data_IF_866494315710
#
_entry.id   IF_866494315710
#
_cell.length_a   1.000
_cell.length_b   1.000
_cell.length_c   1.000
_cell.angle_alpha   90.00
_cell.angle_beta   90.00
_cell.angle_gamma   90.00
#
_symmetry.space_group_name_H-M   'P 1'
#
loop_
_entity.id
_entity.type
_entity.pdbx_description
1 polymer ?
#
# COMPACT_ATOMS: atom_id res chain seq x y z
N UNK A 1 -0.20 -69.56 -70.96
CA UNK A 1 -1.19 -68.97 -70.05
C UNK A 1 -0.42 -68.32 -68.70
N UNK A 2 -0.43 -67.21 -69.09
CA UNK A 2 0.66 -66.11 -68.29
C UNK A 2 -0.35 -65.59 -67.36
N UNK A 3 -0.41 -65.32 -66.16
CA UNK A 3 -0.74 -64.70 -65.09
C UNK A 3 -0.40 -63.59 -64.47
N UNK A 4 -0.30 -62.54 -64.91
CA UNK A 4 -0.07 -61.19 -64.28
C UNK A 4 -0.17 -61.17 -62.79
N UNK A 5 0.59 -60.37 -61.99
CA UNK A 5 0.69 -60.68 -60.62
C UNK A 5 0.42 -58.68 -60.57
N UNK A 6 -0.22 -58.29 -59.79
CA UNK A 6 -0.59 -57.03 -59.69
C UNK A 6 -0.20 -56.85 -58.47
N UNK A 7 1.27 -55.91 -58.43
CA UNK A 7 1.63 -55.28 -57.09
C UNK A 7 1.13 -53.86 -56.62
N UNK A 8 0.09 -53.80 -55.97
CA UNK A 8 -0.62 -52.54 -55.40
C UNK A 8 0.65 -52.14 -54.13
N UNK A 9 1.21 -51.13 -54.81
CA UNK A 9 2.34 -49.80 -54.19
C UNK A 9 1.41 -49.26 -53.07
N UNK A 10 1.24 -49.23 -52.18
CA UNK A 10 0.44 -48.56 -50.83
C UNK A 10 1.52 -47.34 -51.11
N UNK A 11 1.22 -45.86 -50.70
CA UNK A 11 1.86 -45.00 -50.60
C UNK A 11 1.29 -44.63 -49.21
N UNK A 12 2.13 -44.66 -48.28
CA UNK A 12 1.99 -43.93 -47.17
C UNK A 12 2.52 -42.59 -47.18
N UNK A 13 1.17 -41.76 -47.47
CA UNK A 13 1.27 -40.43 -47.38
C UNK A 13 1.48 -40.13 -45.46
N UNK A 14 2.67 -40.07 -44.82
CA UNK A 14 2.55 -39.56 -43.26
C UNK A 14 2.64 -37.58 -43.89
N UNK A 15 1.41 -37.37 -43.56
CA UNK A 15 1.05 -36.05 -43.04
C UNK A 15 1.47 -35.91 -41.63
N UNK A 16 2.76 -34.97 -41.85
CA UNK A 16 3.02 -34.33 -40.44
C UNK A 16 2.54 -33.15 -40.21
N UNK A 17 1.58 -33.41 -39.04
CA UNK A 17 0.54 -32.40 -38.52
C UNK A 17 2.01 -31.54 -37.77
N UNK A 18 2.38 -30.65 -38.64
CA UNK A 18 3.05 -28.99 -38.09
C UNK A 18 1.66 -28.70 -37.14
N UNK A 19 1.92 -28.68 -35.66
CA UNK A 19 1.17 -28.01 -35.14
C UNK A 19 1.90 -26.77 -34.84
N UNK A 20 1.44 -25.85 -35.71
CA UNK A 20 2.23 -24.29 -35.55
C UNK A 20 1.11 -24.20 -34.26
N UNK A 21 2.28 -23.98 -33.00
CA UNK A 21 1.60 -23.55 -32.10
C UNK A 21 1.91 -21.84 -32.10
N UNK A 22 0.61 -21.52 -32.38
CA UNK A 22 0.56 -20.29 -32.35
C UNK A 22 1.26 -18.90 -31.10
N UNK A 23 2.27 -18.66 -30.94
CA UNK A 23 2.87 -17.82 -30.10
C UNK A 23 2.54 -16.58 -30.29
N UNK A 24 0.89 -16.49 -30.57
CA UNK A 24 -0.14 -15.10 -30.01
C UNK A 24 1.39 -14.50 -29.35
N UNK A 25 2.04 -13.49 -29.76
CA UNK A 25 3.24 -12.58 -29.33
C UNK A 25 2.64 -12.00 -27.98
N UNK A 26 2.03 -12.53 -26.95
CA UNK A 26 1.65 -11.68 -25.51
C UNK A 26 1.66 -10.05 -25.72
N UNK A 27 1.01 -9.62 -25.97
CA UNK A 27 1.06 -8.01 -26.34
C UNK A 27 1.60 -7.61 -25.05
N UNK A 28 3.09 -6.82 -25.09
CA UNK A 28 3.19 -6.48 -23.79
C UNK A 28 2.52 -5.40 -22.92
N UNK A 29 2.27 -5.56 -21.81
CA UNK A 29 1.06 -4.98 -20.43
C UNK A 29 2.32 -3.89 -20.56
N UNK A 30 1.57 -2.70 -20.48
CA UNK A 30 2.05 -1.40 -20.40
C UNK A 30 1.44 -0.67 -18.82
N UNK A 31 1.90 -0.84 -17.88
CA UNK A 31 1.44 -0.64 -16.49
C UNK A 31 1.77 1.13 -15.71
N UNK A 32 0.84 1.88 -15.78
CA UNK A 32 1.84 3.02 -15.30
C UNK A 32 1.72 2.79 -13.68
N UNK A 33 2.49 2.91 -12.58
CA UNK A 33 2.59 3.31 -11.65
C UNK A 33 2.65 4.63 -10.93
N UNK A 34 1.45 5.59 -10.30
CA UNK A 34 1.41 6.29 -9.89
C UNK A 34 1.81 6.28 -8.12
N UNK A 35 2.49 7.21 -7.61
CA UNK A 35 2.05 7.72 -6.44
C UNK A 35 2.52 9.03 -5.46
N UNK A 36 2.04 9.10 -4.64
CA UNK A 36 2.19 10.78 -3.81
C UNK A 36 3.96 11.04 -3.41
N UNK A 37 4.46 9.96 -2.94
CA UNK A 37 5.58 10.19 -2.72
C UNK A 37 6.76 9.76 -3.89
N UNK A 38 8.36 9.43 -2.45
CA UNK A 38 9.08 9.16 -3.89
C UNK A 38 9.22 7.50 -3.33
N UNK A 39 10.13 6.60 -4.41
CA UNK A 39 10.33 5.66 -4.68
C UNK A 39 10.38 4.88 -3.01
N UNK A 40 10.20 3.71 -3.05
CA UNK A 40 10.16 2.70 -2.11
C UNK A 40 10.27 1.22 -2.53
N UNK A 41 10.34 0.31 -1.40
CA UNK A 41 10.21 -0.84 -1.75
C UNK A 41 9.07 -1.20 -2.41
N UNK A 42 8.19 -0.83 -2.01
CA UNK A 42 6.76 -1.21 -2.61
C UNK A 42 6.43 -1.71 -4.17
N UNK A 43 7.29 -0.96 -4.78
CA UNK A 43 6.79 -1.72 -6.18
C UNK A 43 7.88 -3.05 -6.28
N UNK A 44 8.73 -3.34 -5.56
CA UNK A 44 9.23 -4.52 -6.16
C UNK A 44 8.47 -5.82 -5.37
N UNK A 45 7.56 -5.25 -4.40
CA UNK A 45 6.53 -6.64 -4.00
C UNK A 45 5.05 -6.94 -5.28
N UNK A 46 5.13 -5.91 -5.58
CA UNK A 46 4.10 -5.53 -7.32
C UNK A 46 5.31 -6.40 -8.31
N UNK A 47 6.54 -6.12 -8.28
CA UNK A 47 7.30 -6.89 -9.59
C UNK A 47 7.21 -8.08 -9.17
N UNK A 48 7.37 -8.12 -8.14
CA UNK A 48 7.10 -10.33 -7.71
C UNK A 48 6.07 -10.89 -8.23
N UNK A 49 4.65 -10.29 -7.42
CA UNK A 49 3.94 -10.76 -7.83
C UNK A 49 3.27 -10.46 -9.91
N UNK A 50 3.72 -9.95 -10.21
CA UNK A 50 3.48 -9.65 -11.56
C UNK A 50 4.81 -11.31 -12.36
N UNK A 51 6.04 -10.92 -11.57
CA UNK A 51 6.73 -12.39 -12.33
C UNK A 51 6.05 -13.94 -11.71
N UNK A 52 5.66 -13.87 -10.71
CA UNK A 52 4.91 -15.26 -10.10
C UNK A 52 3.43 -15.72 -11.15
N UNK A 53 2.86 -14.22 -11.94
CA UNK A 53 2.05 -14.23 -12.97
C UNK A 53 2.63 -14.21 -14.35
N UNK A 54 3.71 -14.30 -14.40
CA UNK A 54 4.44 -14.80 -16.57
C UNK A 54 4.90 -13.05 -16.42
N UNK A 55 4.76 -11.77 -16.12
CA UNK A 55 5.20 -10.81 -16.45
C UNK A 55 6.27 -10.86 -15.87
N UNK A 56 7.50 -10.07 -16.67
CA UNK A 56 8.72 -9.80 -17.17
C UNK A 56 8.89 -8.65 -17.33
N UNK A 57 9.48 -7.32 -16.55
CA UNK A 57 9.90 -6.08 -17.01
C UNK A 57 10.99 -6.54 -18.51
N UNK A 58 10.79 -5.28 -19.35
CA UNK A 58 11.83 -5.55 -20.44
C UNK A 58 11.63 -6.69 -21.45
N UNK A 59 10.44 -7.42 -20.66
CA UNK A 59 10.28 -8.42 -21.66
C UNK A 59 8.79 -8.74 -22.64
N UNK A 60 7.55 -8.20 -21.59
CA UNK A 60 6.37 -8.53 -21.66
C UNK A 60 5.68 -7.23 -20.45
N UNK A 61 6.44 -6.51 -19.91
CA UNK A 61 5.81 -5.80 -18.85
C UNK A 61 6.82 -4.61 -19.06
N UNK A 62 5.81 -3.48 -19.34
CA UNK A 62 6.61 -2.08 -18.93
C UNK A 62 5.92 -1.62 -17.87
N UNK A 63 6.70 -0.47 -16.86
CA UNK A 63 6.39 -0.26 -15.70
C UNK A 63 6.73 1.67 -15.90
N UNK A 64 5.84 2.18 -16.15
CA UNK A 64 5.85 3.82 -15.88
C UNK A 64 5.69 4.51 -14.88
N UNK A 65 6.60 4.89 -14.22
CA UNK A 65 6.84 5.50 -12.67
C UNK A 65 6.35 6.92 -12.58
N UNK A 66 5.73 7.65 -11.69
CA UNK A 66 5.47 8.79 -11.78
C UNK A 66 5.16 9.38 -10.01
N UNK A 67 6.16 9.85 -9.99
CA UNK A 67 6.47 10.18 -8.27
C UNK A 67 6.17 11.99 -7.97
N UNK A 68 4.74 12.12 -6.93
CA UNK A 68 4.94 13.41 -6.21
C UNK A 68 6.10 14.15 -5.33
N UNK A 69 6.51 13.12 -4.81
CA UNK A 69 7.52 13.32 -3.81
C UNK A 69 7.24 14.31 -2.99
N UNK A 70 5.86 13.92 -2.15
CA UNK A 70 5.26 14.72 -1.51
C UNK A 70 4.35 15.40 -1.84
N UNK A 71 4.78 16.29 -3.14
CA UNK A 71 3.84 17.26 -3.76
C UNK A 71 2.65 16.60 -4.42
N UNK A 72 1.13 16.79 -3.13
CA UNK A 72 0.17 16.44 -3.79
C UNK A 72 -0.10 16.89 -4.97
N UNK A 73 -0.02 18.12 -4.97
CA UNK A 73 -0.75 19.44 -6.14
C UNK A 73 -0.08 18.57 -7.91
N UNK A 74 1.09 17.96 -7.67
CA UNK A 74 1.65 17.27 -8.56
C UNK A 74 0.82 16.27 -9.37
N UNK A 75 0.15 16.02 -8.45
CA UNK A 75 -0.64 14.51 -8.91
C UNK A 75 -1.81 14.21 -10.01
N UNK A 76 -2.49 15.75 -10.44
CA UNK A 76 -3.00 15.51 -11.54
C UNK A 76 -2.65 15.82 -13.16
N UNK A 77 -1.17 16.35 -12.93
CA UNK A 77 -0.43 16.54 -14.01
C UNK A 77 -0.12 15.02 -14.21
N UNK A 78 0.88 14.22 -13.32
CA UNK A 78 1.49 13.32 -13.18
C UNK A 78 0.63 11.88 -13.40
N UNK A 79 -0.97 12.23 -13.33
CA UNK A 79 -1.78 11.23 -13.92
C UNK A 79 -2.28 11.18 -15.10
N UNK A 80 -2.23 12.85 -15.54
CA UNK A 80 -2.35 12.79 -17.03
C UNK A 80 -1.36 11.88 -17.64
N UNK A 81 -0.07 12.35 -17.53
CA UNK A 81 0.75 11.97 -18.22
C UNK A 81 1.33 10.73 -18.74
N UNK A 82 0.46 9.74 -17.71
CA UNK A 82 0.10 8.43 -17.71
C UNK A 82 -0.88 7.99 -18.88
N UNK A 83 -2.07 8.84 -18.54
CA UNK A 83 -2.99 8.61 -19.26
C UNK A 83 -2.81 8.97 -21.14
N UNK A 84 -1.86 10.24 -21.32
CA UNK A 84 -1.23 10.61 -22.68
C UNK A 84 -0.60 9.17 -23.45
N UNK A 85 0.31 8.45 -22.16
CA UNK A 85 1.03 7.27 -22.50
C UNK A 85 -0.10 5.96 -22.76
N UNK A 86 -1.30 5.84 -22.95
CA UNK A 86 -2.09 5.13 -23.12
C UNK A 86 -1.90 3.64 -22.42
N UNK A 87 -1.56 3.71 -21.33
CA UNK A 87 -0.99 2.40 -19.85
C UNK A 87 -2.39 1.75 -20.43
N UNK A 88 -2.06 0.18 -19.99
CA UNK A 88 -3.33 -0.55 -19.98
C UNK A 88 -3.89 -0.04 -18.28
N UNK A 89 -3.13 -0.07 -17.55
CA UNK A 89 -3.44 0.09 -15.86
C UNK A 89 -2.81 0.64 -15.44
N UNK A 90 -3.59 1.71 -14.82
CA UNK A 90 -2.98 2.57 -13.84
C UNK A 90 -3.17 2.02 -11.86
N UNK A 91 -1.84 1.19 -11.83
CA UNK A 91 -1.69 1.37 -10.08
C UNK A 91 -1.29 2.71 -9.48
N UNK A 92 -2.07 2.42 -8.40
CA UNK A 92 -1.58 3.50 -7.36
C UNK A 92 -1.75 3.06 -5.84
N UNK A 93 -0.79 3.98 -5.42
CA UNK A 93 -0.57 3.47 -3.83
C UNK A 93 -1.02 4.38 -2.66
N UNK A 94 -1.61 5.09 -3.17
CA UNK A 94 -2.84 5.73 -2.01
C UNK A 94 -3.29 6.60 -2.72
N UNK A 95 -4.80 7.21 -1.53
CA UNK A 95 -5.84 7.74 -2.45
C UNK A 95 -5.86 9.02 -2.60
N UNK A 96 -4.98 9.89 -2.52
CA UNK A 96 -4.82 10.98 -3.03
C UNK A 96 -4.43 10.63 -4.94
N UNK A 97 -3.37 9.75 -4.51
CA UNK A 97 -3.12 8.79 -6.23
C UNK A 97 -4.24 8.13 -6.99
N UNK A 98 -5.09 7.74 -6.41
CA UNK A 98 -6.07 7.07 -6.74
C UNK A 98 -7.01 7.98 -7.37
N UNK A 99 -7.59 9.39 -6.42
CA UNK A 99 -8.39 10.21 -6.82
C UNK A 99 -7.44 10.92 -8.01
N UNK A 100 -6.15 10.97 -7.86
CA UNK A 100 -5.93 11.89 -9.55
C UNK A 100 -6.53 11.44 -10.34
N UNK A 101 -5.78 10.13 -10.38
CA UNK A 101 -6.03 8.93 -11.51
C UNK A 101 -7.59 9.17 -12.04
N UNK A 102 -8.16 9.07 -11.38
CA UNK A 102 -10.00 8.41 -11.52
C UNK A 102 -10.11 10.02 -12.29
N UNK A 103 -10.01 10.88 -11.49
CA UNK A 103 -10.50 12.64 -12.41
C UNK A 103 -9.76 12.40 -14.04
N UNK A 104 -8.06 12.19 -13.95
CA UNK A 104 -7.41 12.09 -15.42
C UNK A 104 -8.26 11.26 -16.46
N UNK A 105 -8.72 10.25 -15.65
CA UNK A 105 -9.45 8.81 -16.90
C UNK A 105 -10.94 7.98 -16.42
N UNK A 106 -11.41 8.04 -16.86
CA UNK A 106 -12.67 7.11 -16.77
C UNK A 106 -12.52 5.45 -17.92
N UNK A 107 -11.88 5.55 -18.11
CA UNK A 107 -11.45 4.30 -19.25
C UNK A 107 -10.33 3.36 -19.26
N UNK A 108 -9.31 3.96 -18.61
CA UNK A 108 -8.34 3.33 -17.99
C UNK A 108 -8.52 2.80 -17.12
N UNK A 109 -8.39 1.50 -16.36
CA UNK A 109 -8.55 0.45 -15.55
C UNK A 109 -7.81 1.36 -14.37
N UNK A 110 -8.25 1.56 -13.39
CA UNK A 110 -7.13 1.83 -12.13
C UNK A 110 -7.01 1.29 -10.92
N UNK A 111 -6.24 0.21 -10.98
CA UNK A 111 -6.01 -0.62 -9.45
C UNK A 111 -5.62 0.26 -8.25
N UNK A 112 -6.00 0.13 -7.18
CA UNK A 112 -5.37 0.60 -5.82
C UNK A 112 -4.73 -0.83 -5.18
N UNK A 113 -3.36 -0.41 -4.52
CA UNK A 113 -2.73 -1.34 -4.29
C UNK A 113 -2.77 -0.97 -2.62
N UNK A 114 -3.01 0.11 -2.18
CA UNK A 114 -2.91 0.72 -0.71
C UNK A 114 -3.76 1.92 -1.22
N UNK A 115 -4.98 1.99 -0.44
CA UNK A 115 -6.43 2.88 0.02
C UNK A 115 -6.98 2.84 1.11
N UNK A 116 -6.97 4.47 1.34
CA UNK A 116 -7.60 3.86 3.21
C UNK A 116 -9.10 3.20 2.90
N UNK A 117 -10.32 4.68 2.62
CA UNK A 117 -11.74 4.00 3.08
C UNK A 117 -12.16 5.06 0.75
N UNK A 118 -12.05 3.93 0.28
CA UNK A 118 -12.29 4.18 -1.16
C UNK A 118 -13.91 4.53 -1.14
N UNK A 119 -14.78 4.02 -0.65
CA UNK A 119 -15.84 4.16 -0.49
C UNK A 119 -16.66 5.92 -0.13
N UNK A 120 -15.92 6.13 1.29
CA UNK A 120 -16.06 7.35 1.75
C UNK A 120 -15.38 8.62 1.25
N UNK A 121 -13.85 8.15 0.25
CA UNK A 121 -13.29 8.88 -0.88
C UNK A 121 -14.34 9.10 -2.19
N UNK A 122 -15.31 8.57 -2.49
CA UNK A 122 -15.78 8.82 -3.44
C UNK A 122 -15.12 8.13 -4.55
N UNK A 123 -14.43 7.35 -4.28
CA UNK A 123 -13.42 6.20 -5.55
C UNK A 123 -14.26 5.40 -6.43
N UNK A 124 -14.99 4.67 -5.04
CA UNK A 124 -15.88 3.52 -5.59
C UNK A 124 -17.42 4.03 -4.92
N UNK A 125 -18.65 3.21 -5.52
CA UNK A 125 -20.18 2.78 -5.04
C UNK A 125 -19.67 2.20 -3.84
N UNK A 126 -19.37 1.12 -3.94
CA UNK A 126 -19.39 -0.05 -2.70
C UNK A 126 -18.12 -0.99 -3.14
N UNK A 127 -17.45 -1.68 -1.72
CA UNK A 127 -16.70 -2.70 -1.96
C UNK A 127 -16.66 -3.73 -2.68
N UNK A 128 -17.97 -3.94 -2.63
CA UNK A 128 -18.70 -5.20 -3.17
C UNK A 128 -18.62 -5.01 -4.69
N UNK A 129 -18.99 -3.84 -4.96
CA UNK A 129 -19.55 -3.96 -6.47
C UNK A 129 -19.19 -2.19 -6.57
N UNK A 130 -17.85 -2.08 -7.05
CA UNK A 130 -16.97 -0.60 -7.76
C UNK A 130 -17.68 0.29 -8.68
N UNK A 131 -18.45 -0.36 -9.54
CA UNK A 131 -19.32 0.17 -10.46
C UNK A 131 -18.68 1.42 -11.36
N UNK A 132 -17.37 1.72 -11.65
CA UNK A 132 -16.10 2.28 -12.39
C UNK A 132 -15.57 1.42 -12.94
N UNK A 133 -14.28 2.61 -12.83
CA UNK A 133 -12.93 2.16 -13.70
C UNK A 133 -11.89 1.36 -12.63
N UNK A 134 -12.21 1.96 -11.42
CA UNK A 134 -11.38 2.11 -10.06
C UNK A 134 -11.34 0.59 -9.22
N UNK A 135 -10.76 -0.15 -8.90
CA UNK A 135 -10.64 -1.55 -7.76
C UNK A 135 -9.64 -1.69 -7.22
N UNK A 136 -9.70 -2.59 -6.56
CA UNK A 136 -8.02 -2.91 -5.58
C UNK A 136 -8.26 -3.68 -4.34
N UNK A 137 -7.23 -2.77 -3.44
CA UNK A 137 -7.83 -3.10 -2.15
C UNK A 137 -7.88 -1.87 -0.97
N UNK A 138 -8.19 -1.90 0.01
CA UNK A 138 -8.12 -0.92 0.80
C UNK A 138 -7.37 -1.53 1.76
N UNK A 139 -6.69 -0.51 3.00
CA UNK A 139 -5.58 -0.23 4.13
C UNK A 139 -6.63 -0.88 5.53
N UNK A 140 -7.52 -0.68 5.38
CA UNK A 140 -8.77 -0.42 6.60
C UNK A 140 -8.12 0.45 7.60
N UNK A 141 -8.03 1.34 7.32
CA UNK A 141 -7.12 2.63 8.34
C UNK A 141 -7.78 3.14 9.31
N UNK A 142 -9.04 3.01 9.39
CA UNK A 142 -10.23 3.41 9.83
C UNK A 142 -10.19 2.61 11.56
N UNK A 143 -10.51 1.01 11.09
CA UNK A 143 -10.29 0.49 12.28
C UNK A 143 -8.81 0.51 13.15
N UNK A 144 -7.80 0.36 11.98
CA UNK A 144 -6.38 0.37 12.57
C UNK A 144 -5.75 1.29 13.28
N UNK A 145 -6.60 2.67 13.35
CA UNK A 145 -6.27 3.58 13.91
C UNK A 145 -6.56 3.93 15.10
N UNK A 146 -7.88 3.27 15.64
CA UNK A 146 -8.23 2.98 16.93
C UNK A 146 -7.48 2.14 17.66
N UNK A 147 -7.27 0.74 17.25
CA UNK A 147 -6.72 -0.34 17.57
C UNK A 147 -4.88 0.31 17.67
N UNK A 148 -4.57 1.00 16.83
CA UNK A 148 -3.08 1.44 17.38
C UNK A 148 -2.88 1.95 18.58
N UNK A 149 -4.13 2.97 18.75
CA UNK A 149 -4.18 4.00 19.81
C UNK A 149 -4.06 3.34 21.22
N UNK A 150 -5.51 1.81 21.11
CA UNK A 150 -5.24 0.91 22.40
C UNK A 150 -3.83 0.00 22.82
N UNK A 151 -3.14 -0.09 21.36
CA UNK A 151 -1.83 -0.76 21.77
C UNK A 151 -0.92 0.39 21.86
N UNK A 152 -0.99 1.29 21.85
CA UNK A 152 0.17 2.46 22.33
C UNK A 152 0.11 2.21 24.16
N UNK A 153 -1.47 2.65 24.08
CA UNK A 153 -1.74 2.40 25.93
C UNK A 153 -1.25 1.29 26.42
N UNK A 154 -1.51 0.51 26.16
CA UNK A 154 -1.56 -1.01 26.49
C UNK A 154 0.19 -1.17 26.71
N UNK A 155 1.00 -1.06 25.50
CA UNK A 155 2.62 -1.34 25.55
C UNK A 155 2.98 0.10 26.83
N UNK A 156 2.63 0.93 27.10
CA UNK A 156 2.97 1.94 27.61
C UNK A 156 1.68 2.64 28.85
N UNK A 157 1.28 2.09 29.72
CA UNK A 157 -0.06 2.58 30.18
C UNK A 157 0.11 3.83 31.32
N UNK A 158 1.06 4.12 31.86
CA UNK A 158 1.56 5.51 31.84
C UNK A 158 0.93 6.70 31.21
N UNK A 159 0.98 6.73 29.78
CA UNK A 159 0.63 8.17 28.75
C UNK A 159 -1.18 8.48 29.26
N UNK A 160 -0.52 9.95 28.85
CA UNK A 160 -2.22 10.78 28.91
C UNK A 160 -1.89 11.60 27.60
N UNK A 161 -0.88 12.19 27.44
CA UNK A 161 -0.81 13.00 26.24
C UNK A 161 -0.36 12.55 25.07
N UNK A 162 -0.72 11.71 23.75
CA UNK A 162 -0.32 11.88 22.83
C UNK A 162 -0.45 12.75 21.82
N UNK A 163 0.95 13.20 21.35
CA UNK A 163 1.33 13.90 19.74
C UNK A 163 0.62 13.05 19.20
N UNK A 164 -0.20 13.69 17.86
CA UNK A 164 -0.15 12.74 16.52
C UNK A 164 -0.02 13.27 15.04
N UNK A 165 1.08 12.98 14.85
CA UNK A 165 1.18 13.30 13.61
C UNK A 165 0.45 12.83 12.24
N UNK A 166 0.25 13.66 11.82
CA UNK A 166 -0.36 13.64 10.43
C UNK A 166 -0.48 14.61 9.32
N UNK A 167 -1.06 14.46 7.75
CA UNK A 167 -0.76 15.53 6.62
C UNK A 167 -1.92 16.04 6.26
N UNK A 168 -1.86 17.12 6.48
CA UNK A 168 -2.85 18.05 5.65
C UNK A 168 -3.16 17.40 4.39
N UNK A 169 -4.56 17.67 3.43
CA UNK A 169 -4.46 17.46 2.27
C UNK A 169 -4.95 15.89 1.80
N UNK A 170 -4.54 15.34 2.58
CA UNK A 170 -4.99 13.76 3.00
C UNK A 170 -6.88 13.68 2.93
N UNK A 171 -7.55 13.41 2.33
CA UNK A 171 -9.21 13.84 2.78
C UNK A 171 -9.40 12.55 3.66
N UNK A 172 -9.04 11.44 3.93
CA UNK A 172 -8.98 10.52 5.13
C UNK A 172 -8.85 10.55 6.33
N UNK A 173 -7.62 11.45 6.56
CA UNK A 173 -7.19 11.96 8.19
C UNK A 173 -7.98 12.10 8.68
N UNK A 174 -9.22 13.54 8.43
CA UNK A 174 -10.19 14.30 9.58
C UNK A 174 -11.07 13.36 10.17
N UNK A 175 -11.51 12.46 9.20
CA UNK A 175 -12.34 11.27 9.72
C UNK A 175 -12.01 10.60 10.41
N UNK A 176 -10.71 9.48 10.54
CA UNK A 176 -9.89 8.81 11.60
C UNK A 176 -9.49 9.77 12.52
N UNK A 177 -8.70 10.95 12.35
CA UNK A 177 -9.07 11.80 13.74
C UNK A 177 -10.09 12.01 14.40
N UNK A 178 -11.89 12.21 13.74
CA UNK A 178 -12.69 11.77 14.91
C UNK A 178 -12.88 10.79 15.34
N UNK A 179 -12.58 9.77 14.82
CA UNK A 179 -12.98 8.43 15.23
C UNK A 179 -11.63 8.62 16.53
N UNK A 180 -10.43 8.79 16.63
CA UNK A 180 -9.50 8.91 17.36
C UNK A 180 -10.25 9.44 18.85
N UNK A 181 -10.35 10.66 18.56
CA UNK A 181 -10.80 11.87 19.32
C UNK A 181 -12.26 11.06 20.13
N UNK A 182 -13.18 10.12 19.88
CA UNK A 182 -14.38 9.97 20.12
C UNK A 182 -13.76 8.50 20.92
N UNK A 183 -12.54 7.63 21.01
CA UNK A 183 -12.37 6.87 21.75
C UNK A 183 -11.12 7.42 23.22
N UNK A 184 -10.34 8.27 22.99
CA UNK A 184 -9.73 8.50 23.27
C UNK A 184 -9.62 8.81 25.01
N UNK A 185 -11.24 9.56 25.50
CA UNK A 185 -11.45 9.16 27.17
C UNK A 185 -11.80 8.22 27.45
N UNK A 186 -12.39 7.02 26.92
CA UNK A 186 -12.40 5.64 27.08
C UNK A 186 -10.78 5.30 27.89
N UNK A 187 -10.06 5.48 27.40
CA UNK A 187 -8.50 5.06 27.46
C UNK A 187 -7.76 6.18 28.24
N UNK A 188 -8.40 7.16 28.48
CA UNK A 188 -8.02 8.31 29.86
C UNK A 188 -6.47 8.61 28.78
N UNK A 189 -6.60 9.45 27.63
CA UNK A 189 -5.71 10.16 26.68
C UNK A 189 -6.37 11.13 26.17
N UNK A 190 -5.19 12.23 26.19
CA UNK A 190 -5.95 13.72 25.37
C UNK A 190 -4.89 13.67 24.12
N UNK A 191 -5.39 13.31 23.12
CA UNK A 191 -4.79 13.49 21.71
C UNK A 191 -4.40 15.56 21.28
N UNK A 192 -3.30 15.63 21.09
CA UNK A 192 -2.68 16.59 20.45
C UNK A 192 -2.16 16.51 19.02
N UNK A 193 -3.16 16.88 17.81
CA UNK A 193 -2.52 16.80 16.19
C UNK A 193 -1.81 18.19 15.96
N UNK A 194 -0.59 17.46 15.37
CA UNK A 194 0.42 17.88 14.72
C UNK A 194 0.35 17.66 13.29
N UNK A 195 0.63 18.66 12.83
CA UNK A 195 -0.30 18.64 11.03
C UNK A 195 1.23 19.37 10.62
N UNK A 196 1.50 18.40 9.14
CA UNK A 196 2.71 18.62 8.24
C UNK A 196 2.08 19.10 7.04
N UNK A 197 2.08 20.27 6.64
CA UNK A 197 1.12 20.65 5.46
C UNK A 197 2.27 20.42 3.95
N UNK A 198 2.81 20.83 4.33
CA UNK A 198 4.06 20.56 2.92
C UNK A 198 5.17 19.71 3.84
N UNK A 199 6.03 18.91 2.50
CA UNK A 199 7.26 17.78 3.14
C UNK A 199 8.39 18.94 3.77
N UNK A 200 8.66 20.07 3.22
CA UNK A 200 9.49 21.02 3.93
C UNK A 200 9.22 21.13 5.56
N UNK A 201 7.71 21.30 6.18
CA UNK A 201 7.47 21.32 7.25
C UNK A 201 7.44 20.36 8.29
N UNK A 202 8.15 19.36 8.09
CA UNK A 202 7.80 18.29 9.13
C UNK A 202 9.04 18.64 10.27
N UNK A 203 10.09 19.09 9.50
CA UNK A 203 10.95 19.54 10.94
C UNK A 203 10.51 20.42 11.91
N UNK A 204 9.54 21.32 11.13
CA UNK A 204 8.79 22.35 12.24
C UNK A 204 7.80 21.28 13.25
N UNK A 205 7.62 20.75 12.35
CA UNK A 205 5.63 19.90 12.98
C UNK A 205 6.49 19.13 14.28
N UNK A 206 7.84 18.40 14.22
CA UNK A 206 8.40 17.36 15.05
C UNK A 206 8.98 18.73 16.35
N UNK A 207 9.38 20.18 16.12
CA UNK A 207 9.73 21.15 17.33
C UNK A 207 8.76 21.39 17.78
N UNK A 208 7.39 21.58 16.99
CA UNK A 208 6.09 21.96 17.60
C UNK A 208 5.77 20.20 18.72
N UNK A 209 5.76 19.03 18.75
CA UNK A 209 5.68 18.04 19.23
C UNK A 209 6.51 18.21 20.51
N UNK A 210 7.77 18.37 20.18
CA UNK A 210 9.46 18.30 21.31
C UNK A 210 8.63 19.86 22.17
N UNK A 211 8.43 20.95 21.78
CA UNK A 211 7.94 21.76 22.54
C UNK A 211 6.63 21.32 23.52
N UNK A 212 5.57 20.60 23.14
CA UNK A 212 4.51 20.05 24.07
C UNK A 212 4.75 19.27 24.86
N UNK A 213 5.72 18.40 24.68
CA UNK A 213 6.47 17.55 25.55
C UNK A 213 5.22 16.48 26.09
N UNK A 214 4.93 15.42 24.79
CA UNK A 214 3.68 14.35 25.43
C UNK A 214 4.55 13.40 25.61
N UNK A 215 3.73 12.19 26.28
CA UNK A 215 3.83 11.62 26.74
C UNK A 215 4.79 10.17 25.98
N UNK A 216 3.87 10.44 24.77
CA UNK A 216 4.21 9.19 23.05
C UNK A 216 3.46 9.87 22.10
N UNK A 217 4.01 9.69 21.09
CA UNK A 217 3.78 9.59 19.80
C UNK A 217 3.01 8.76 18.95
N UNK A 218 1.37 9.54 18.11
CA UNK A 218 0.99 8.08 17.57
C UNK A 218 1.46 9.24 16.04
N UNK A 219 2.21 8.06 15.00
CA UNK A 219 2.27 8.33 13.78
C UNK A 219 1.43 7.84 12.73
N UNK A 220 0.67 8.98 12.19
CA UNK A 220 -0.17 8.36 11.00
C UNK A 220 0.46 7.35 9.62
N UNK A 221 -0.50 6.38 9.31
CA UNK A 221 0.06 5.47 7.97
C UNK A 221 0.36 6.81 6.90
N UNK A 222 1.55 7.41 6.49
CA UNK A 222 1.36 8.63 5.44
C UNK A 222 2.58 8.00 4.64
N UNK A 223 3.19 7.67 3.55
CA UNK A 223 4.08 7.67 2.36
C UNK A 223 5.43 8.76 3.47
N UNK A 224 4.77 10.08 3.17
CA UNK A 224 5.57 11.31 3.52
C UNK A 224 6.42 10.87 4.75
N UNK A 225 5.96 10.04 5.33
CA UNK A 225 6.68 9.43 7.46
C UNK A 225 7.49 8.10 6.99
N UNK A 226 6.79 7.73 5.91
CA UNK A 226 7.83 6.46 5.41
C UNK A 226 8.65 6.62 4.82
N UNK A 227 8.81 7.63 4.16
CA UNK A 227 10.08 8.21 3.47
C UNK A 227 10.91 9.14 4.48
N UNK A 228 10.55 9.42 5.13
CA UNK A 228 11.01 10.22 6.52
C UNK A 228 11.36 9.25 7.77
N UNK A 229 11.47 8.42 8.01
CA UNK A 229 11.19 6.96 9.01
C UNK A 229 12.98 7.45 9.42
N UNK A 230 13.88 7.42 9.37
CA UNK A 230 14.82 7.45 10.18
C UNK A 230 14.75 8.75 11.16
N UNK A 231 14.36 10.11 9.95
CA UNK A 231 13.87 11.16 10.99
C UNK A 231 13.54 11.27 12.42
N UNK A 232 11.82 10.52 12.23
CA UNK A 232 11.19 10.66 13.04
C UNK A 232 11.04 9.56 13.60
N UNK A 233 11.93 8.65 13.64
CA UNK A 233 12.47 7.63 14.69
C UNK A 233 13.65 8.14 15.29
N UNK A 234 14.21 8.86 14.69
CA UNK A 234 15.45 9.61 15.80
C UNK A 234 14.90 10.66 16.73
N UNK A 235 13.81 11.35 15.72
CA UNK A 235 13.52 12.47 16.85
C UNK A 235 12.56 11.49 17.96
N UNK A 236 12.05 10.63 17.93
CA UNK A 236 11.46 9.86 18.78
C UNK A 236 12.33 9.23 19.93
N UNK A 237 13.64 8.71 19.15
CA UNK A 237 14.59 8.11 19.92
C UNK A 237 15.25 9.70 20.91
N UNK A 238 15.17 10.83 20.68
CA UNK A 238 16.08 12.16 20.91
C UNK A 238 15.62 12.22 22.25
N UNK A 239 13.43 12.52 22.61
CA UNK A 239 13.13 12.79 23.15
C UNK A 239 12.66 11.92 23.96
N UNK A 240 13.05 10.67 23.91
CA UNK A 240 12.48 9.30 24.42
C UNK A 240 10.98 8.69 24.54
N UNK A 241 10.48 9.05 23.21
CA UNK A 241 8.99 9.38 23.17
C UNK A 241 8.60 7.62 22.84
N UNK A 242 7.70 7.05 23.56
CA UNK A 242 7.38 5.31 22.90
C UNK A 242 6.51 5.83 21.80
N UNK A 243 6.70 5.28 20.85
CA UNK A 243 5.75 5.59 19.33
C UNK A 243 5.09 4.83 18.86
N UNK A 244 3.95 4.63 18.35
CA UNK A 244 2.97 3.74 17.21
C UNK A 244 3.62 4.06 16.16
N UNK A 245 3.65 3.35 14.86
CA UNK A 245 3.77 3.71 13.47
C UNK A 245 2.56 3.08 12.77
N UNK A 246 2.18 3.15 11.49
CA UNK A 246 1.80 2.66 10.49
C UNK A 246 1.90 1.79 9.91
N UNK A 247 3.23 0.89 9.70
CA UNK A 247 4.26 0.18 8.85
C UNK A 247 5.42 -0.10 9.71
N UNK A 248 5.47 -1.32 9.28
CA UNK A 248 6.47 -2.27 10.08
C UNK A 248 7.81 -1.97 9.99
N UNK A 249 8.51 -1.26 8.76
CA UNK A 249 9.64 -0.55 8.14
C UNK A 249 10.14 0.45 9.34
N UNK A 250 9.31 1.28 10.03
CA UNK A 250 9.57 1.88 11.17
C UNK A 250 10.31 1.17 12.61
N UNK A 251 9.23 0.04 12.73
CA UNK A 251 9.73 -1.06 13.55
C UNK A 251 11.28 -1.81 13.44
N UNK A 252 11.41 -1.89 12.10
CA UNK A 252 12.94 -2.63 11.23
C UNK A 252 14.14 -1.62 11.78
N UNK A 253 13.42 -0.47 11.35
CA UNK A 253 14.16 0.87 11.36
C UNK A 253 14.54 1.11 13.13
N UNK A 254 14.28 0.79 14.07
CA UNK A 254 14.58 1.15 15.38
C UNK A 254 13.06 1.96 15.99
N UNK A 255 12.37 2.05 15.64
CA UNK A 255 10.59 2.33 16.27
C UNK A 255 9.95 1.29 17.71
N UNK A 256 9.23 1.83 18.08
CA UNK A 256 9.27 1.14 19.19
C UNK A 256 8.31 -0.26 18.81
N UNK A 257 6.96 0.30 17.95
CA UNK A 257 5.34 -0.72 18.02
C UNK A 257 5.21 -0.56 16.72
N UNK A 258 4.76 -1.17 15.34
CA UNK A 258 3.71 -0.90 14.54
C UNK A 258 2.96 -1.90 14.65
N UNK A 259 1.93 -1.77 13.96
CA UNK A 259 0.65 -2.98 13.64
C UNK A 259 -0.09 -2.22 12.33
N UNK A 260 -0.36 -2.84 10.81
CA UNK A 260 -0.24 -2.58 10.13
C UNK A 260 -1.01 -4.01 9.03
N UNK A 261 -1.69 -3.66 7.73
CA UNK A 261 -1.42 -4.60 6.81
C UNK A 261 -0.40 -4.61 6.77
N UNK A 262 0.38 -5.75 6.08
CA UNK A 262 1.06 -6.54 5.28
C UNK A 262 1.18 -5.93 3.71
N UNK A 263 1.43 -4.28 3.73
CA UNK A 263 1.62 -3.98 2.65
C UNK A 263 2.98 -4.83 1.25
N UNK A 264 3.59 -5.53 1.69
CA UNK A 264 3.71 -6.54 0.48
C UNK A 264 3.09 -7.74 0.34
N UNK A 265 1.94 -8.15 1.02
CA UNK A 265 0.72 -9.04 0.89
C UNK A 265 -0.16 -8.30 -0.03
N UNK A 266 -0.28 -7.04 0.05
CA UNK A 266 -1.41 -6.09 -0.90
C UNK A 266 -1.01 -6.20 -2.21
N UNK A 267 0.43 -5.38 -2.27
CA UNK A 267 1.39 -5.29 -3.28
C UNK A 267 1.10 -6.41 -3.88
N UNK A 268 1.40 -7.47 -3.86
CA UNK A 268 1.68 -9.13 -4.44
C UNK A 268 -0.20 -8.44 -5.19
N UNK A 269 -0.72 -9.04 -3.71
CA UNK A 269 -2.44 -9.08 -4.17
C UNK A 269 -2.87 -7.98 -5.43
N UNK A 270 -2.48 -6.62 -5.43
CA UNK A 270 -2.49 -5.69 -6.66
C UNK A 270 -2.27 -6.33 -8.15
N UNK A 271 -0.98 -7.31 -8.06
CA UNK A 271 -0.78 -7.28 -8.85
C UNK A 271 -1.35 -8.75 -9.89
N UNK A 272 -2.18 -9.74 -8.98
CA UNK A 272 -3.37 -10.34 -9.63
C UNK A 272 -4.35 -9.75 -10.05
N UNK A 273 -5.00 -8.19 -9.08
CA UNK A 273 -5.75 -7.65 -9.71
C UNK A 273 -5.47 -6.93 -11.47
N UNK A 274 -4.16 -6.40 -11.60
CA UNK A 274 -3.83 -5.87 -13.00
C UNK A 274 -3.92 -7.09 -13.87
N UNK A 275 -3.55 -8.54 -13.67
CA UNK A 275 -3.58 -10.09 -14.78
C UNK A 275 -5.06 -9.92 -14.65
N UNK A 276 -6.25 -9.85 -13.57
CA UNK A 276 -7.41 -10.28 -14.08
C UNK A 276 -8.00 -8.76 -15.33
N UNK A 277 -6.90 -7.37 -14.71
CA UNK A 277 -7.93 -6.73 -16.22
C UNK A 277 -7.01 -6.64 -17.36
N UNK A 278 -6.04 -7.32 -17.68
CA UNK A 278 -5.07 -7.65 -18.46
C UNK A 278 -6.38 -8.54 -19.32
N UNK A 279 -6.50 -9.56 -19.03
CA UNK A 279 -7.04 -10.79 -19.46
C UNK A 279 -8.52 -10.39 -19.47
N UNK A 280 -9.00 -9.16 -19.77
CA UNK A 280 -10.37 -8.78 -19.87
C UNK A 280 -11.59 -8.41 -18.67
N UNK A 281 -11.05 -8.87 -17.57
CA UNK A 281 -11.90 -8.78 -16.45
C UNK A 281 -12.49 -7.02 -16.31
N UNK A 282 -13.52 -6.76 -15.83
CA UNK A 282 -14.04 -5.11 -15.97
C UNK A 282 -13.38 -4.60 -14.40
N UNK A 283 -12.67 -3.95 -14.17
CA UNK A 283 -12.49 -2.98 -12.96
C UNK A 283 -13.91 -2.71 -11.67
N UNK A 284 -14.72 -2.76 -12.39
CA UNK A 284 -16.07 -2.58 -11.85
C UNK A 284 -17.13 -3.95 -11.39
N UNK A 285 -16.74 -4.76 -12.08
CA UNK A 285 -16.81 -5.84 -11.23
C UNK A 285 -15.73 -6.94 -10.35
N UNK A 286 -14.91 -6.63 -10.18
CA UNK A 286 -13.68 -7.03 -9.49
C UNK A 286 -14.28 -6.14 -8.02
N UNK A 287 -14.50 -6.95 -6.71
CA UNK A 287 -14.87 -6.05 -5.67
C UNK A 287 -13.06 -5.89 -4.79
N UNK A 288 -13.22 -4.68 -4.18
CA UNK A 288 -12.55 -3.92 -3.39
C UNK A 288 -12.20 -5.26 -2.31
N UNK A 289 -11.15 -5.89 -2.04
CA UNK A 289 -10.62 -6.25 -0.66
C UNK A 289 -9.91 -5.93 0.18
N UNK A 290 -10.27 -6.35 1.24
CA UNK A 290 -10.03 -5.60 2.63
C UNK A 290 -8.66 -6.93 3.06
N UNK A 291 -7.26 -6.35 3.67
CA UNK A 291 -6.64 -7.06 4.11
C UNK A 291 -6.91 -8.34 4.82
N UNK A 292 -6.27 -9.29 4.74
CA UNK A 292 -6.77 -10.56 5.60
C UNK A 292 -5.23 -10.79 6.37
N UNK A 293 -4.12 -10.29 6.30
CA UNK A 293 -2.93 -10.08 6.80
C UNK A 293 -2.47 -9.03 7.60
N UNK A 294 -2.69 -8.96 8.66
CA UNK A 294 -1.23 -7.53 9.63
C UNK A 294 -0.53 -8.26 10.45
N UNK A 295 0.45 -7.19 10.67
CA UNK A 295 1.65 -7.53 11.19
C UNK A 295 1.54 -6.36 12.40
N UNK A 296 2.02 -7.09 13.44
CA UNK A 296 2.44 -6.63 14.52
C UNK A 296 3.68 -6.74 14.80
N UNK A 297 4.40 -5.89 15.12
CA UNK A 297 6.34 -5.74 15.67
C UNK A 297 6.39 -5.26 17.00
N UNK A 298 7.10 -5.25 17.53
CA UNK A 298 7.68 -4.98 19.24
C UNK A 298 9.37 -4.64 18.54
N UNK A 299 10.08 -3.63 18.81
CA UNK A 299 11.23 -3.52 19.37
C UNK A 299 11.54 -3.29 20.58
N UNK A 300 12.00 -5.16 21.23
CA UNK A 300 12.63 -4.74 22.40
C UNK A 300 14.10 -4.04 22.59
N UNK A 301 14.67 -3.77 21.63
CA UNK A 301 15.97 -2.30 21.85
C UNK A 301 15.06 -1.53 22.18
N UNK A 302 14.88 -0.51 21.15
CA UNK A 302 14.01 0.34 21.62
C UNK A 302 13.17 0.02 22.98
N UNK A 303 12.22 -0.75 23.55
CA UNK A 303 12.08 -0.63 24.22
C UNK A 303 12.48 -0.42 25.91
N UNK A 304 13.89 -1.37 25.88
CA UNK A 304 14.86 -0.91 27.01
C UNK A 304 15.57 0.03 26.43
N UNK A 305 15.94 0.88 25.61
CA UNK A 305 16.60 2.30 25.68
C UNK A 305 15.14 2.82 26.05
N UNK A 306 14.37 2.99 25.72
CA UNK A 306 13.10 3.50 26.58
C UNK A 306 12.86 3.14 28.23
N UNK A 307 13.12 2.49 28.60
CA UNK A 307 13.08 2.11 29.64
C UNK A 307 11.71 1.06 30.21
N UNK A 308 11.21 0.84 28.98
CA UNK A 308 9.85 0.04 29.16
C UNK A 308 10.18 -1.25 29.61
N UNK A 309 9.30 -1.89 29.76
CA UNK A 309 9.22 -3.38 29.85
C UNK A 309 7.49 -3.83 29.43
N UNK A 310 7.83 -4.58 28.10
CA UNK A 310 6.91 -5.14 27.20
C UNK A 310 5.86 -5.77 27.97
N UNK A 311 4.00 -5.71 28.35
CA UNK A 311 3.40 -6.96 28.44
C UNK A 311 3.95 -8.28 27.98
N UNK A 312 3.84 -9.22 28.88
CA UNK A 312 3.54 -10.11 28.29
C UNK A 312 2.58 -11.04 27.06
N UNK A 313 1.66 -10.32 27.30
CA UNK A 313 0.22 -10.58 26.78
C UNK A 313 0.63 -9.65 25.25
N UNK A 314 1.56 -8.70 25.05
CA UNK A 314 1.57 -8.01 23.60
C UNK A 314 2.44 -8.63 22.92
N UNK A 315 4.11 -9.25 23.67
CA UNK A 315 4.68 -9.99 22.81
C UNK A 315 4.40 -11.40 22.53
N UNK A 316 2.94 -11.88 22.82
CA UNK A 316 2.39 -13.44 22.57
C UNK A 316 1.62 -12.95 21.48
N UNK A 317 1.47 -11.81 21.16
CA UNK A 317 0.51 -11.21 20.11
C UNK A 317 1.14 -10.63 18.83
N UNK A 318 2.82 -10.32 18.97
CA UNK A 318 3.56 -9.78 18.33
C UNK A 318 3.73 -10.97 17.01
N UNK A 319 3.11 -10.74 15.77
CA UNK A 319 4.23 -11.80 14.70
C UNK A 319 5.64 -10.92 14.23
N UNK A 320 5.84 -10.31 15.05
CA UNK A 320 7.50 -10.14 15.06
C UNK A 320 7.88 -9.37 16.20
N UNK A 321 9.42 -10.16 16.72
CA UNK A 321 9.64 -9.21 18.26
C UNK A 321 11.23 -9.26 17.46
N UNK A 322 11.85 -7.99 17.60
CA UNK A 322 13.30 -7.29 17.47
C UNK A 322 13.71 -7.27 18.59
N UNK A 323 14.80 -8.01 18.97
CA UNK A 323 15.58 -8.02 19.77
C UNK A 323 17.15 -7.37 19.88
#
# INVERSE_FOLDING_TARGET
>A
MKGYRLVLVFLFCVAADASLASDTAKRTAHIGFLRAEAPDTSLESFRRGMRDLGYIEGRNLVIEQRWANGKHDDLPRLAQELVDLKVDVILTASTPAALAAQRATRTIPIVIARGADPVASGLVASLARPGGNVTGLTSMVDELSTKRLELLKEVVPGIVHVAVLWVAGNPTHPPLRRRMDAIAPDLKLKLAAVIVINPSDLDQALGKIAARNPDALYVFEEPLFSSNSTKIIGFAAKHRLPAIYGGVEFVRDGGLISYAPSFDAMFKRAAVYVDKILKGGKPGDLPIEQPTKFEFFVNLRTAKALGLTIPQSILLRADGVIQ
#
